data_IF_023517014160
#
_entry.id   IF_023517014160
#
_cell.length_a   1.000
_cell.length_b   1.000
_cell.length_c   1.000
_cell.angle_alpha   90.00
_cell.angle_beta   90.00
_cell.angle_gamma   90.00
#
_symmetry.space_group_name_H-M   'P 1'
#
loop_
_entity.id
_entity.type
_entity.pdbx_description
1 polymer ?
#
# COMPACT_ATOMS: atom_id res chain seq x y z
N UNK A 1 -2.78 2.88 9.44
CA UNK A 1 -3.82 3.86 9.75
C UNK A 1 -4.55 4.43 8.70
N UNK A 2 -5.90 3.53 8.90
CA UNK A 2 -7.04 4.00 8.13
C UNK A 2 -7.16 5.51 7.62
N UNK A 3 -7.34 5.43 6.06
CA UNK A 3 -7.49 6.93 5.49
C UNK A 3 -9.18 7.11 6.09
N UNK A 4 -9.36 8.19 6.43
CA UNK A 4 -10.82 8.32 7.53
C UNK A 4 -11.35 8.77 6.37
N UNK A 5 -10.93 9.08 4.67
CA UNK A 5 -11.84 9.33 4.07
C UNK A 5 -12.99 8.28 3.30
N UNK A 6 -12.23 7.00 3.92
CA UNK A 6 -13.11 5.95 3.21
C UNK A 6 -14.31 5.63 4.42
N UNK A 7 -15.71 6.45 4.00
CA UNK A 7 -16.92 5.90 4.31
C UNK A 7 -17.46 5.01 3.75
N UNK A 8 -17.05 3.52 4.70
CA UNK A 8 -17.69 2.27 4.15
C UNK A 8 -19.36 2.45 4.65
N UNK A 9 -19.89 2.06 3.40
CA UNK A 9 -21.15 1.84 3.07
C UNK A 9 -20.97 0.33 4.07
N UNK A 10 -21.94 0.35 5.06
CA UNK A 10 -22.12 -0.79 6.10
C UNK A 10 -22.22 -2.34 5.63
N UNK A 11 -21.20 -3.62 5.28
CA UNK A 11 -20.75 -4.67 4.55
C UNK A 11 -20.38 -4.39 3.32
N UNK A 12 -19.39 -3.55 3.31
CA UNK A 12 -18.85 -3.24 2.12
C UNK A 12 -17.44 -3.66 2.52
N UNK A 13 -16.30 -4.54 1.94
CA UNK A 13 -15.21 -4.69 2.67
C UNK A 13 -14.14 -4.30 0.91
N UNK A 14 -12.99 -3.85 1.78
CA UNK A 14 -11.88 -3.29 0.08
C UNK A 14 -11.21 -4.66 -0.55
N UNK A 15 -11.61 -4.24 -1.34
CA UNK A 15 -11.04 -5.14 -3.04
C UNK A 15 -10.01 -4.24 -3.73
N UNK A 16 -8.62 -4.84 -3.41
CA UNK A 16 -7.90 -4.64 -4.23
C UNK A 16 -7.37 -5.31 -5.17
N UNK A 17 -7.06 -4.57 -6.53
CA UNK A 17 -6.96 -4.79 -7.91
C UNK A 17 -5.96 -4.00 -8.10
N UNK A 18 -5.22 -4.23 -9.31
CA UNK A 18 -3.56 -3.45 -9.85
C UNK A 18 -4.14 -1.67 -10.14
N UNK A 19 -5.70 -1.56 -9.81
CA UNK A 19 -5.39 0.19 -9.80
C UNK A 19 -4.90 0.75 -8.36
N UNK A 20 -5.06 2.40 -8.53
CA UNK A 20 -4.29 3.04 -6.89
C UNK A 20 -5.52 3.11 -6.36
N UNK A 21 -6.66 3.09 -7.02
CA UNK A 21 -7.90 3.18 -6.01
C UNK A 21 -8.34 2.03 -5.49
N UNK A 22 -8.83 1.95 -4.33
CA UNK A 22 -9.55 0.92 -3.53
C UNK A 22 -10.97 0.54 -3.70
N UNK A 23 -11.58 -0.03 -4.02
CA UNK A 23 -12.78 -0.33 -4.25
C UNK A 23 -13.25 -1.75 -3.32
N UNK A 24 -14.82 -1.37 -3.61
CA UNK A 24 -15.24 -2.15 -2.48
C UNK A 24 -16.41 -2.96 -3.00
N UNK A 25 -16.42 -4.06 -2.47
CA UNK A 25 -17.52 -5.34 -2.44
C UNK A 25 -17.73 -6.02 -1.35
N UNK A 26 -18.85 -6.55 -1.43
CA UNK A 26 -19.74 -7.40 -0.13
C UNK A 26 -19.39 -8.13 0.63
N UNK A 27 -18.63 -8.97 0.32
CA UNK A 27 -17.68 -10.21 0.49
C UNK A 27 -16.44 -10.02 0.72
N UNK A 28 -15.85 -10.73 1.86
CA UNK A 28 -14.01 -10.69 1.82
C UNK A 28 -13.83 -11.80 1.76
N UNK A 29 -12.34 -11.78 1.42
CA UNK A 29 -11.49 -13.22 0.62
C UNK A 29 -10.61 -13.81 2.06
N UNK A 30 -10.07 -12.43 2.72
CA UNK A 30 -9.12 -12.53 3.60
C UNK A 30 -9.30 -11.93 4.65
N UNK A 31 -9.09 -12.47 6.26
CA UNK A 31 -9.30 -11.01 7.59
C UNK A 31 -7.63 -11.14 7.92
N UNK A 32 -6.50 -11.11 7.59
CA UNK A 32 -5.52 -10.90 8.09
C UNK A 32 -4.98 -9.43 7.80
N UNK A 33 -3.41 -9.41 8.86
CA UNK A 33 -2.22 -8.76 8.12
C UNK A 33 -1.78 -8.50 7.04
N UNK A 34 -1.40 -8.29 5.88
CA UNK A 34 -1.38 -8.47 4.92
C UNK A 34 -0.47 -7.15 3.76
N UNK A 35 0.52 -7.62 2.61
CA UNK A 35 0.94 -7.15 1.99
C UNK A 35 0.66 -7.36 1.00
N UNK A 36 0.21 -6.09 0.22
CA UNK A 36 -1.05 -6.72 -1.17
C UNK A 36 -0.24 -6.06 -2.24
N UNK A 37 0.22 -6.90 -3.43
CA UNK A 37 1.01 -6.37 -4.62
C UNK A 37 0.04 -6.55 -5.46
N UNK A 38 -0.21 -5.51 -6.86
CA UNK A 38 -0.65 -5.67 -8.05
C UNK A 38 0.25 -6.34 -8.48
N UNK A 39 -0.36 -7.41 -9.63
CA UNK A 39 0.35 -9.06 -9.98
C UNK A 39 0.52 -8.14 -11.65
N UNK A 40 0.29 -7.28 -11.93
CA UNK A 40 0.73 -6.83 -13.57
C UNK A 40 0.45 -5.59 -13.22
N UNK A 41 1.48 -4.79 -14.42
CA UNK A 41 1.28 -3.03 -14.61
C UNK A 41 2.84 -2.70 -14.84
N UNK A 42 3.43 -1.55 -14.61
CA UNK A 42 4.68 -0.86 -15.35
C UNK A 42 5.31 -0.52 -14.22
N UNK A 43 4.58 -0.71 -12.92
CA UNK A 43 5.19 -0.43 -11.38
C UNK A 43 4.56 -1.43 -10.68
N UNK A 44 5.19 -2.19 -9.98
CA UNK A 44 4.66 -3.04 -8.21
C UNK A 44 5.25 -2.62 -7.05
N UNK A 45 4.43 -1.13 -6.69
CA UNK A 45 4.00 -0.73 -5.58
C UNK A 45 3.32 -1.51 -4.09
N UNK A 46 3.86 -2.00 -3.02
CA UNK A 46 2.87 -2.31 -2.21
C UNK A 46 2.14 -2.07 -1.26
N UNK A 47 0.82 -2.46 -1.11
CA UNK A 47 0.04 -1.82 -0.11
C UNK A 47 -0.13 -2.18 1.62
N UNK A 48 -0.47 -1.74 2.57
CA UNK A 48 -0.70 -2.65 3.29
C UNK A 48 -1.84 -2.12 3.91
N UNK A 49 -2.36 -3.20 4.16
CA UNK A 49 -3.68 -3.48 4.98
C UNK A 49 -3.40 -4.76 6.21
N UNK A 50 -4.53 -4.01 7.20
CA UNK A 50 -5.26 -5.05 8.63
C UNK A 50 -6.51 -5.14 8.72
N UNK A 51 -6.90 -6.37 8.40
CA UNK A 51 -8.38 -6.98 8.48
C UNK A 51 -9.13 -7.39 7.15
N UNK A 52 -10.24 -7.43 7.11
CA UNK A 52 -11.39 -7.74 6.41
C UNK A 52 -10.98 -7.55 4.60
N UNK A 53 -10.58 -8.09 3.90
CA UNK A 53 -10.47 -7.61 2.51
C UNK A 53 -10.37 -8.88 1.47
N UNK A 54 -10.77 -8.17 0.02
CA UNK A 54 -10.82 -9.35 -1.22
C UNK A 54 -9.63 -8.86 -1.70
N UNK A 55 -9.13 -9.54 -2.80
CA UNK A 55 -8.86 -9.58 -3.89
C UNK A 55 -8.49 -10.20 -4.93
N UNK A 56 -7.96 -8.93 -6.46
CA UNK A 56 -8.11 -9.62 -7.37
C UNK A 56 -7.10 -10.59 -7.94
N UNK A 57 -7.72 -12.01 -8.69
CA UNK A 57 -7.05 -13.23 -9.17
C UNK A 57 -5.70 -13.22 -9.24
N UNK A 58 -5.27 -11.93 -10.06
CA UNK A 58 -4.00 -11.35 -10.41
C UNK A 58 -3.27 -10.52 -9.47
N UNK A 59 -3.59 -10.50 -8.15
CA UNK A 59 -3.08 -9.42 -7.21
C UNK A 59 -2.24 -10.70 -6.44
N UNK A 60 -1.36 -10.65 -5.50
CA UNK A 60 -0.61 -11.25 -4.40
C UNK A 60 -0.77 -10.47 -3.13
N UNK A 61 -1.05 -11.62 -2.24
CA UNK A 61 -1.32 -11.05 -0.98
C UNK A 61 0.03 -11.67 0.25
N UNK A 62 0.68 -11.46 0.50
CA UNK A 62 1.60 -12.30 1.66
C UNK A 62 1.62 -11.94 3.09
N UNK A 63 1.22 -12.47 3.65
CA UNK A 63 0.42 -12.53 5.44
C UNK A 63 0.70 -13.88 5.91
N UNK A 64 0.60 -14.08 7.12
CA UNK A 64 0.93 -15.35 8.20
C UNK A 64 2.55 -15.19 7.98
N UNK A 65 3.82 -13.83 7.91
CA UNK A 65 4.73 -13.71 8.30
C UNK A 65 5.76 -14.21 9.25
N UNK A 66 6.43 -14.86 9.19
CA UNK A 66 7.32 -15.42 10.11
C UNK A 66 7.81 -14.89 11.27
N UNK A 67 7.74 -15.41 12.45
CA UNK A 67 7.80 -14.41 13.97
C UNK A 67 9.08 -13.97 14.16
N UNK A 68 10.06 -14.01 13.47
CA UNK A 68 11.31 -12.95 12.75
C UNK A 68 11.29 -11.86 11.95
N UNK A 69 10.10 -11.50 11.76
CA UNK A 69 9.42 -10.01 10.80
C UNK A 69 8.35 -9.65 11.55
N UNK A 70 8.23 -8.30 11.09
CA UNK A 70 7.17 -8.01 11.56
C UNK A 70 6.74 -7.46 10.22
N UNK A 71 5.58 -7.40 9.86
CA UNK A 71 5.13 -7.45 8.47
C UNK A 71 4.93 -5.77 7.91
N UNK A 72 4.98 -4.86 8.84
CA UNK A 72 4.59 -3.86 8.90
C UNK A 72 6.05 -2.90 8.03
N UNK A 73 7.37 -3.70 8.92
CA UNK A 73 9.27 -3.23 8.44
C UNK A 73 9.00 -4.02 6.60
N UNK A 74 8.24 -5.68 6.79
CA UNK A 74 8.65 -6.35 5.63
C UNK A 74 8.03 -5.12 4.33
N UNK A 75 7.06 -4.65 4.27
CA UNK A 75 5.85 -3.38 3.94
C UNK A 75 7.01 -2.39 3.41
N UNK A 76 7.76 -1.92 4.58
CA UNK A 76 8.58 -0.62 4.04
C UNK A 76 9.66 -0.94 3.25
N UNK A 77 10.50 -2.01 3.80
CA UNK A 77 11.50 -2.64 2.70
C UNK A 77 10.79 -3.13 1.11
N UNK A 78 9.76 -3.75 1.19
CA UNK A 78 9.20 -3.99 -0.01
C UNK A 78 9.06 -2.56 -1.12
N UNK A 79 7.96 -1.31 -0.54
CA UNK A 79 8.63 -0.14 -0.92
C UNK A 79 9.32 0.29 -1.47
N UNK A 80 10.71 -0.12 -1.01
CA UNK A 80 11.80 0.35 -1.76
C UNK A 80 12.26 -0.85 -3.06
N UNK A 81 11.66 -1.94 -3.18
CA UNK A 81 12.12 -2.95 -4.15
C UNK A 81 11.50 -3.33 -5.68
N UNK A 82 10.86 -1.80 -5.71
CA UNK A 82 9.96 -1.53 -7.11
C UNK A 82 10.91 -2.23 -8.34
N UNK A 83 12.25 -1.41 -8.06
CA UNK A 83 13.24 -1.83 -9.40
C UNK A 83 13.46 -3.70 -9.97
N UNK A 84 13.60 -4.40 -8.53
CA UNK A 84 14.01 -5.30 -8.33
C UNK A 84 12.91 -6.27 -8.92
N UNK A 85 11.07 -5.65 -8.40
CA UNK A 85 10.15 -6.47 -9.26
C UNK A 85 10.02 -5.74 -10.75
N UNK A 86 9.96 -4.57 -11.52
CA UNK A 86 10.14 -4.48 -12.87
C UNK A 86 10.95 -5.06 -13.14
N UNK A 87 12.64 -5.99 -12.85
CA UNK A 87 13.19 -5.86 -14.08
C UNK A 87 12.91 -7.63 -13.70
N UNK A 88 11.99 -8.32 -12.78
CA UNK A 88 12.10 -9.99 -12.54
C UNK A 88 10.57 -9.82 -12.76
N UNK A 89 10.06 -8.93 -13.79
CA UNK A 89 8.40 -9.56 -14.24
C UNK A 89 8.82 -10.31 -15.51
N UNK A 90 7.68 -10.48 -15.88
CA UNK A 90 7.69 -11.28 -17.36
C UNK A 90 6.91 -10.58 -18.00
N UNK A 91 6.79 -10.64 -19.35
CA UNK A 91 5.55 -10.49 -20.39
C UNK A 91 6.14 -9.02 -20.84
N UNK A 92 5.81 -9.21 -22.75
CA UNK A 92 6.06 -8.15 -23.45
C UNK A 92 5.31 -7.21 -23.42
N UNK A 93 4.01 -7.57 -23.47
CA UNK A 93 3.04 -6.44 -23.52
C UNK A 93 2.25 -5.74 -22.25
N UNK A 94 2.45 -6.70 -21.15
CA UNK A 94 2.19 -6.15 -19.73
C UNK A 94 2.78 -7.46 -18.89
N UNK A 95 3.90 -6.02 -18.11
CA UNK A 95 4.74 -6.89 -16.91
C UNK A 95 4.19 -7.41 -16.18
N UNK A 96 4.22 -8.65 -15.84
CA UNK A 96 3.65 -9.56 -14.82
C UNK A 96 4.12 -10.01 -14.06
N UNK A 97 3.64 -10.16 -12.44
CA UNK A 97 4.91 -10.57 -11.81
C UNK A 97 4.50 -12.49 -11.59
N UNK A 98 5.65 -13.46 -10.84
CA UNK A 98 5.56 -14.59 -10.54
C UNK A 98 5.80 -14.74 -9.47
N UNK A 99 5.13 -15.46 -8.58
CA UNK A 99 5.54 -15.91 -7.06
C UNK A 99 7.22 -16.46 -6.74
N UNK A 100 7.60 -16.94 -7.99
CA UNK A 100 9.63 -17.11 -7.89
C UNK A 100 10.05 -15.60 -7.37
N UNK A 101 9.23 -14.85 -8.10
CA UNK A 101 9.93 -12.98 -7.98
C UNK A 101 9.82 -13.06 -6.52
N UNK A 102 9.04 -13.47 -5.71
CA UNK A 102 8.73 -13.09 -4.13
C UNK A 102 9.48 -14.02 -3.60
N UNK A 103 9.64 -15.26 -3.74
CA UNK A 103 10.43 -16.41 -3.14
C UNK A 103 12.09 -15.87 -3.29
N UNK A 104 12.74 -15.21 -4.64
CA UNK A 104 13.73 -14.62 -4.70
C UNK A 104 14.28 -13.72 -3.82
N UNK A 105 13.34 -13.22 -3.58
CA UNK A 105 13.65 -11.39 -3.03
C UNK A 105 14.77 -11.61 -1.74
N UNK A 106 15.86 -11.01 -1.72
CA UNK A 106 16.20 -11.18 -0.23
C UNK A 106 15.90 -9.78 0.53
N UNK A 107 15.71 -10.33 1.92
CA UNK A 107 14.85 -9.56 2.72
C UNK A 107 15.91 -9.94 3.66
N UNK A 108 16.48 -8.27 4.27
CA UNK A 108 17.32 -8.31 5.41
C UNK A 108 16.62 -9.06 6.68
N UNK A 109 17.30 -9.93 7.61
CA UNK A 109 17.24 -10.37 8.65
C UNK A 109 18.05 -9.47 9.99
N UNK A 110 17.08 -8.59 10.77
CA UNK A 110 17.54 -7.42 11.67
C UNK A 110 16.95 -7.84 12.86
N UNK A 111 17.62 -7.80 14.31
CA UNK A 111 16.62 -8.21 15.14
C UNK A 111 15.10 -7.49 15.49
N UNK A 112 14.48 -8.07 15.87
CA UNK A 112 13.45 -7.69 15.77
C UNK A 112 12.58 -6.42 16.30
N UNK A 113 13.43 -5.87 17.48
CA UNK A 113 13.27 -5.18 18.03
C UNK A 113 13.84 -3.65 17.09
N UNK A 114 14.76 -4.06 16.29
CA UNK A 114 15.83 -2.89 15.60
C UNK A 114 14.34 -2.70 14.68
N UNK A 115 13.40 -3.49 14.12
CA UNK A 115 12.42 -3.59 13.04
C UNK A 115 11.75 -2.46 13.72
N UNK A 116 10.93 -2.69 15.43
CA UNK A 116 9.90 -2.33 15.88
C UNK A 116 10.03 -0.65 15.67
N UNK A 117 11.53 -0.54 15.95
CA UNK A 117 12.21 1.11 16.11
C UNK A 117 12.05 1.65 14.42
N UNK A 118 12.29 0.90 13.84
CA UNK A 118 12.19 1.42 12.48
C UNK A 118 10.75 1.85 11.84
N UNK A 119 9.92 0.74 12.56
CA UNK A 119 8.50 1.14 12.25
C UNK A 119 7.81 2.42 12.59
N UNK A 120 8.24 2.97 13.73
CA UNK A 120 7.83 3.90 14.65
C UNK A 120 8.46 4.95 13.95
N UNK A 121 9.52 5.34 13.60
CA UNK A 121 10.42 6.18 12.77
C UNK A 121 9.54 6.50 11.78
N UNK A 122 9.18 5.53 10.90
CA UNK A 122 8.77 5.08 9.09
C UNK A 122 7.34 6.14 9.58
N UNK A 123 6.54 4.87 10.34
CA UNK A 123 4.83 5.18 10.63
C UNK A 123 4.47 6.75 11.01
N UNK A 124 5.51 7.69 11.70
CA UNK A 124 5.59 9.22 12.17
C UNK A 124 5.54 10.08 10.83
N UNK A 125 7.05 9.96 10.06
CA UNK A 125 7.40 10.20 8.69
C UNK A 125 5.56 9.84 7.40
N UNK A 126 5.57 8.58 7.45
CA UNK A 126 3.94 8.81 6.77
C UNK A 126 2.66 9.66 7.21
N UNK A 127 2.81 9.43 8.62
CA UNK A 127 1.76 10.40 9.19
C UNK A 127 1.67 11.84 8.68
N UNK A 128 3.11 12.63 8.79
CA UNK A 128 3.59 13.49 8.60
C UNK A 128 3.28 14.07 7.52
N UNK A 129 3.40 13.23 6.17
CA UNK A 129 3.03 13.42 5.16
C UNK A 129 1.63 13.53 4.58
N UNK A 130 1.01 12.30 5.14
CA UNK A 130 -0.69 12.58 5.35
C UNK A 130 -0.90 14.08 5.59
N UNK A 131 -0.99 14.29 6.67
CA UNK A 131 -1.13 15.55 7.31
C UNK A 131 -0.68 16.75 6.74
N UNK A 132 0.44 16.72 5.96
CA UNK A 132 1.16 18.29 5.45
C UNK A 132 0.07 18.03 3.79
N UNK A 133 -0.26 16.87 3.37
CA UNK A 133 -0.89 16.96 2.11
C UNK A 133 -2.66 17.38 2.27
N UNK A 134 -3.08 17.33 3.52
CA UNK A 134 -4.73 17.64 3.98
C UNK A 134 -3.79 19.25 3.80
N UNK A 135 -3.01 19.62 4.75
CA UNK A 135 -3.07 21.14 5.18
C UNK A 135 -2.85 21.80 2.87
N UNK A 136 -2.19 20.87 2.33
CA UNK A 136 -1.64 21.88 0.67
C UNK A 136 -2.92 21.88 0.34
N UNK A 137 -3.66 20.81 0.44
CA UNK A 137 -5.42 20.73 -0.41
C UNK A 137 -5.99 21.57 0.04
N UNK A 138 -6.24 21.91 1.47
CA UNK A 138 -6.68 23.37 1.95
C UNK A 138 -6.36 24.45 1.59
N UNK A 139 -5.07 24.77 1.59
CA UNK A 139 -4.27 25.80 0.95
C UNK A 139 -4.48 26.09 -0.65
N UNK A 140 -4.68 25.30 -1.59
CA UNK A 140 -5.11 25.16 -2.74
C UNK A 140 -6.62 25.18 -2.48
N UNK A 141 -7.19 24.86 -2.20
CA UNK A 141 -8.62 25.57 -2.04
C UNK A 141 -9.08 26.67 -1.47
N UNK A 142 -8.41 26.92 -0.55
CA UNK A 142 -8.38 28.46 0.17
C UNK A 142 -7.90 29.68 -1.61
N UNK A 143 -7.08 29.25 -1.79
CA UNK A 143 -6.20 30.01 -3.00
C UNK A 143 -7.36 30.02 -3.96
N UNK A 144 -7.96 29.28 -4.88
CA UNK A 144 -8.88 28.89 -5.70
C UNK A 144 -10.35 29.77 -5.27
N UNK A 145 -10.91 29.56 -3.88
CA UNK A 145 -11.80 30.49 -3.55
C UNK A 145 -11.17 32.35 -3.51
N UNK A 146 -10.68 32.40 -3.10
CA UNK A 146 -9.65 33.93 -3.23
C UNK A 146 -9.86 34.25 -4.46
N UNK A 147 -9.12 33.67 -5.46
CA UNK A 147 -8.68 34.43 -6.78
C UNK A 147 -10.32 34.33 -7.75
N UNK A 148 -11.70 33.25 -7.69
CA UNK A 148 -12.65 33.49 -7.84
C UNK A 148 -13.77 34.46 -6.85
N UNK A 149 -13.40 35.25 -6.07
CA UNK A 149 -14.13 36.25 -5.82
C UNK A 149 -13.32 37.50 -5.27
N UNK A 150 -12.21 37.54 -5.47
CA UNK A 150 -11.10 39.04 -5.76
C UNK A 150 -11.29 39.80 -6.70
N UNK A 151 -11.65 39.01 -8.13
CA UNK A 151 -10.95 39.41 -9.83
C UNK A 151 -12.31 39.15 -10.28
N UNK A 152 -13.65 39.58 -9.66
CA UNK A 152 -14.64 40.00 -10.64
C UNK A 152 -14.98 41.42 -10.89
#
# INVERSE_FOLDING_TARGET
MQDASLSYSDGMYPFFDRSEDIKFQPEYLLDKEAIIYPGEGSEFYPRYYNGKFALHQRCYAIYDIAPNFATRYLYFFCKTQNSYFVRNAVGSTVASLRLDTFKRLNIPNIPIELQKTYIKLLDKIETKIVDNKIVLKKYEEQKRYLLSNLFI
#
